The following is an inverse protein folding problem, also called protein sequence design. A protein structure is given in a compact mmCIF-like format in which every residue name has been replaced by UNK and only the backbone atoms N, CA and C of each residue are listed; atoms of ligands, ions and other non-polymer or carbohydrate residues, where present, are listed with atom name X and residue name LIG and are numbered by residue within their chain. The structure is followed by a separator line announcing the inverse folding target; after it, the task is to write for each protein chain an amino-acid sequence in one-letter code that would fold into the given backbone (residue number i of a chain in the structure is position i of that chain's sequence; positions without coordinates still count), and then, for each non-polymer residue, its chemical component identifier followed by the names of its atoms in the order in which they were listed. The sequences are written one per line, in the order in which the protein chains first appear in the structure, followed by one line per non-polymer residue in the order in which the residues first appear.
data_IF_972340521066
#
_entry.id   IF_972340521066
#
_cell.length_a   1.000
_cell.length_b   1.000
_cell.length_c   1.000
_cell.angle_alpha   90.00
_cell.angle_beta   90.00
_cell.angle_gamma   90.00
#
_symmetry.space_group_name_H-M   'P 1'
#
loop_
_entity.id
_entity.type
_entity.pdbx_description
1 polymer ?
#
# COMPACT_ATOMS: atom_id res chain seq x y z
N UNK A 1 -5.59 -0.27 -6.23
CA UNK A 1 -5.42 0.05 -4.58
C UNK A 1 -5.10 -0.99 -3.88
N UNK A 2 -3.96 -0.42 -2.94
CA UNK A 2 -3.31 -2.23 -2.30
C UNK A 2 -4.22 -1.68 -0.91
N UNK A 3 -4.47 -2.65 -0.41
CA UNK A 3 -5.20 -3.20 0.81
C UNK A 3 -4.23 -2.82 1.76
N UNK A 4 -4.13 -2.11 2.15
CA UNK A 4 -3.40 -1.51 3.67
C UNK A 4 -3.57 -2.29 4.70
N UNK A 5 -4.76 -2.89 5.07
CA UNK A 5 -5.31 -3.50 6.13
C UNK A 5 -4.84 -4.79 6.00
N UNK A 6 -5.18 -5.30 4.67
CA UNK A 6 -4.29 -6.48 4.56
C UNK A 6 -2.70 -6.88 4.33
N UNK A 7 -2.30 -5.93 3.62
CA UNK A 7 -0.72 -5.66 4.13
C UNK A 7 -0.66 -5.64 5.39
N UNK A 8 -1.35 -4.81 6.49
CA UNK A 8 -0.77 -4.87 7.84
C UNK A 8 -0.70 -6.20 8.47
N UNK A 9 -2.15 -6.72 8.31
CA UNK A 9 -2.10 -8.34 8.69
C UNK A 9 -1.41 -9.29 8.36
N UNK A 10 -0.78 -9.14 7.24
CA UNK A 10 0.19 -10.16 6.75
C UNK A 10 1.57 -9.77 7.49
N UNK A 11 1.75 -8.69 7.33
CA UNK A 11 3.37 -7.65 8.19
C UNK A 11 3.10 -8.45 9.67
N UNK A 12 2.12 -8.53 10.08
CA UNK A 12 2.00 -8.89 11.50
C UNK A 12 2.05 -10.31 11.75
N UNK A 13 1.11 -10.98 11.28
CA UNK A 13 1.04 -12.54 11.15
C UNK A 13 3.16 -13.04 10.18
N UNK A 14 3.45 -12.51 9.95
CA UNK A 14 4.64 -12.61 9.76
C UNK A 14 5.92 -12.32 10.78
N UNK A 15 5.07 -11.38 11.72
CA UNK A 15 6.43 -10.78 12.51
C UNK A 15 6.16 -12.06 13.61
N UNK A 16 4.73 -12.76 14.02
CA UNK A 16 4.29 -13.78 14.69
C UNK A 16 5.00 -15.30 14.08
N UNK A 17 5.32 -15.61 13.24
CA UNK A 17 6.03 -16.80 12.16
C UNK A 17 7.74 -16.55 12.89
N UNK A 18 8.22 -14.75 12.75
CA UNK A 18 9.83 -14.49 13.25
C UNK A 18 9.78 -15.17 15.35
N UNK A 19 8.90 -14.71 15.40
CA UNK A 19 8.53 -13.95 17.43
C UNK A 19 7.81 -15.28 17.39
N UNK A 20 8.05 -16.44 18.40
CA UNK A 20 6.61 -17.45 19.04
C UNK A 20 6.14 -16.57 20.08
N UNK A 21 7.10 -15.35 20.47
CA UNK A 21 5.59 -14.37 21.98
C UNK A 21 5.17 -13.07 21.08
N UNK A 22 5.15 -13.24 20.16
CA UNK A 22 4.73 -11.75 19.02
C UNK A 22 3.40 -12.19 19.76
N UNK A 23 2.59 -10.87 19.95
CA UNK A 23 1.33 -10.95 20.44
C UNK A 23 -0.03 -11.06 19.25
N UNK A 24 -0.45 -11.37 19.31
CA UNK A 24 -1.96 -11.97 18.27
C UNK A 24 -2.27 -11.00 18.13
N UNK A 25 -2.37 -9.93 16.72
CA UNK A 25 -3.05 -8.66 16.03
C UNK A 25 -4.51 -9.11 16.63
N UNK A 26 -4.93 -7.63 17.31
CA UNK A 26 -6.29 -7.47 16.99
C UNK A 26 -6.43 -6.20 16.11
N UNK A 27 -7.91 -5.71 15.87
CA UNK A 27 -8.10 -5.29 14.88
C UNK A 27 -7.72 -3.75 14.84
N UNK A 28 -7.37 -2.92 16.38
CA UNK A 28 -7.14 -1.86 16.22
C UNK A 28 -5.33 -1.99 16.14
N UNK A 29 -4.78 -2.41 16.54
CA UNK A 29 -3.53 -3.46 15.57
C UNK A 29 -3.44 -2.85 14.50
N UNK A 30 -4.48 -3.78 14.01
CA UNK A 30 -4.02 -3.51 11.99
C UNK A 30 -4.15 -2.68 11.48
N UNK A 31 -4.67 -1.90 12.38
CA UNK A 31 -5.68 -0.08 11.80
C UNK A 31 -4.70 0.10 12.08
N UNK A 32 -4.40 0.48 13.43
CA UNK A 32 -2.74 1.45 13.30
C UNK A 32 -1.72 1.13 12.86
N UNK A 33 -1.04 -0.04 12.28
CA UNK A 33 -0.03 -0.34 11.46
C UNK A 33 -0.61 -0.50 9.63
N UNK A 34 -1.88 -0.16 9.31
CA UNK A 34 -2.37 -0.34 8.06
C UNK A 34 -2.22 1.64 7.87
N UNK A 35 -2.45 2.57 8.50
CA UNK A 35 -2.06 4.31 8.67
C UNK A 35 -0.43 4.03 8.74
N UNK A 36 0.19 3.72 9.12
CA UNK A 36 1.60 4.10 8.62
C UNK A 36 2.13 3.63 7.31
N UNK A 37 1.29 2.23 7.29
CA UNK A 37 1.62 1.91 5.89
C UNK A 37 1.40 2.90 4.43
N UNK A 38 -0.35 3.42 5.20
CA UNK A 38 -0.90 4.14 4.03
C UNK A 38 -0.10 5.41 4.02
N UNK A 39 0.54 6.30 5.17
CA UNK A 39 1.10 7.64 4.87
C UNK A 39 2.37 7.05 4.02
N UNK A 40 3.09 6.21 3.59
CA UNK A 40 4.25 6.22 2.81
C UNK A 40 3.54 5.45 1.39
N UNK A 41 2.38 5.15 1.38
CA UNK A 41 2.20 4.31 0.05
C UNK A 41 2.57 3.08 0.19
N UNK A 42 3.17 2.22 1.19
CA UNK A 42 3.71 1.48 0.98
C UNK A 42 3.24 -0.32 0.24
N UNK A 43 4.31 -0.74 -0.68
CA UNK A 43 3.66 -2.04 -1.80
C UNK A 43 3.78 -2.93 -0.27
N UNK A 44 2.73 -4.27 -0.64
CA UNK A 44 3.29 -5.22 0.60
C UNK A 44 4.27 -5.93 0.64
N UNK A 45 4.67 -5.98 -0.92
CA UNK A 45 6.01 -6.45 -1.05
C UNK A 45 7.27 -5.87 -0.35
N UNK A 46 7.20 -4.70 -0.42
CA UNK A 46 8.04 -3.78 0.11
C UNK A 46 8.04 -3.85 1.77
N UNK A 47 6.91 -4.00 2.55
CA UNK A 47 6.07 -4.14 3.91
C UNK A 47 7.16 -5.45 4.05
N UNK A 48 6.20 -6.57 3.63
CA UNK A 48 7.19 -7.60 4.50
C UNK A 48 8.60 -8.02 3.82
N UNK A 49 9.47 -7.62 2.83
CA UNK A 49 10.98 -7.44 2.85
C UNK A 49 11.33 -6.97 4.61
N UNK A 50 10.80 -5.93 4.82
CA UNK A 50 10.28 -4.72 5.82
C UNK A 50 11.15 -5.40 6.86
N UNK A 51 9.56 -6.36 7.33
CA UNK A 51 9.66 -7.70 8.26
C UNK A 51 11.23 -8.48 8.29
N UNK A 52 11.21 -8.77 7.51
CA UNK A 52 11.82 -9.78 7.35
C UNK A 52 13.86 -8.86 7.97
N UNK A 53 13.92 -8.37 7.32
CA UNK A 53 15.46 -7.27 7.74
C UNK A 53 15.15 -6.62 8.86
N UNK A 54 13.71 -6.36 9.49
CA UNK A 54 13.85 -5.99 10.68
C UNK A 54 14.27 -7.13 12.16
N UNK A 55 13.83 -7.92 11.62
CA UNK A 55 14.47 -9.32 12.44
C UNK A 55 15.71 -9.94 11.32
N UNK A 56 16.20 -9.68 10.86
CA UNK A 56 17.62 -10.29 10.39
C UNK A 56 18.67 -9.11 11.14
N UNK A 57 18.30 -8.03 11.47
CA UNK A 57 19.10 -6.56 12.23
C UNK A 57 19.14 -6.71 13.24
N UNK A 58 17.92 -7.14 13.91
CA UNK A 58 18.21 -7.08 15.27
C UNK A 58 17.85 -8.39 15.84
N UNK A 59 18.56 -8.27 16.83
CA UNK A 59 18.97 -9.60 17.64
C UNK A 59 17.78 -10.43 18.69
N UNK A 60 17.84 -11.13 19.76
CA UNK A 60 16.92 -11.97 20.66
C UNK A 60 16.25 -10.63 21.33
N UNK A 61 15.33 -10.85 21.62
CA UNK A 61 14.25 -10.35 22.09
C UNK A 61 13.87 -8.70 21.07
N UNK A 62 13.78 -8.86 20.36
CA UNK A 62 13.30 -7.69 19.01
C UNK A 62 11.99 -7.38 19.19
N UNK A 63 11.08 -6.60 19.70
CA UNK A 63 9.47 -6.39 19.20
C UNK A 63 9.68 -5.40 18.30
N UNK A 64 9.20 -5.61 17.10
CA UNK A 64 9.19 -4.80 16.29
C UNK A 64 7.65 -3.80 16.24
N UNK A 65 8.06 -2.30 16.39
CA UNK A 65 6.66 -1.76 16.10
C UNK A 65 6.26 -1.26 14.66
N UNK A 66 5.07 -0.75 14.45
CA UNK A 66 5.28 -0.39 12.91
C UNK A 66 5.96 0.77 12.33
N UNK A 67 6.97 1.59 13.08
CA UNK A 67 7.89 2.51 12.68
C UNK A 67 8.90 1.68 12.42
N UNK A 68 9.24 1.26 12.96
CA UNK A 68 10.23 -0.03 12.30
C UNK A 68 10.23 -0.53 10.90
N UNK A 69 9.12 -0.99 11.07
CA UNK A 69 8.70 -1.90 10.19
C UNK A 69 9.09 -1.06 8.76
N UNK A 70 8.05 0.02 8.51
CA UNK A 70 7.93 1.28 7.64
C UNK A 70 9.36 1.76 7.35
N UNK A 71 10.04 1.86 8.38
CA UNK A 71 11.34 2.16 8.11
C UNK A 71 12.59 1.10 7.06
N UNK A 72 12.11 0.21 7.46
CA UNK A 72 12.97 -0.80 6.89
C UNK A 72 12.47 -1.28 5.12
N UNK A 73 10.42 -1.16 5.28
CA UNK A 73 10.04 -0.86 4.06
C UNK A 73 10.36 -0.22 2.92
N UNK A 74 10.32 1.04 3.59
CA UNK A 74 11.08 2.38 2.26
C UNK A 74 12.54 2.36 2.38
N UNK A 75 13.47 2.05 3.09
CA UNK A 75 14.63 1.22 2.74
C UNK A 75 14.67 0.35 1.26
N UNK A 76 14.03 -0.61 1.22
CA UNK A 76 13.48 -2.02 0.37
C UNK A 76 13.81 -0.96 -1.20
N UNK A 77 12.44 -0.01 -1.34
CA UNK A 77 11.45 0.53 -1.86
C UNK A 77 12.67 1.34 -2.57
N UNK A 78 13.46 1.71 -1.71
CA UNK A 78 15.07 2.95 -2.25
C UNK A 78 15.57 1.96 -2.89
N UNK A 79 16.04 0.78 -2.59
CA UNK A 79 17.19 0.36 -3.05
C UNK A 79 16.41 -0.41 -4.39
N UNK A 80 15.57 -0.89 -4.24
CA UNK A 80 14.84 -1.06 -5.50
C UNK A 80 14.79 -0.26 -6.87
N UNK A 81 14.10 0.64 -6.52
CA UNK A 81 14.66 1.56 -7.38
C UNK A 81 15.84 2.11 -8.20
N UNK A 82 16.41 2.28 -6.98
CA UNK A 82 17.89 2.36 -7.37
C UNK A 82 18.72 1.55 -8.13
N UNK A 83 18.22 0.56 -7.94
CA UNK A 83 19.07 -1.21 -8.59
C UNK A 83 18.12 -1.21 -9.81
N UNK A 84 17.01 -0.50 -10.05
CA UNK A 84 16.46 -0.57 -11.38
C UNK A 84 17.14 -0.15 -12.41
N UNK A 85 17.63 -1.04 -13.56
CA UNK A 85 17.69 -0.99 -15.02
C UNK A 85 16.70 0.34 -15.47
N UNK A 86 17.07 1.35 -16.88
CA UNK A 86 16.26 2.17 -17.48
C UNK A 86 15.33 1.25 -18.26
N UNK A 87 15.46 0.36 -18.33
CA UNK A 87 14.27 -0.40 -19.03
C UNK A 87 13.21 -0.40 -18.28
N UNK A 88 13.39 -1.15 -16.78
CA UNK A 88 12.38 -1.35 -16.13
C UNK A 88 12.06 0.09 -15.72
N UNK A 89 13.04 0.78 -15.24
CA UNK A 89 12.08 2.11 -14.80
C UNK A 89 11.14 2.31 -16.17
N UNK A 90 11.61 2.91 -17.46
CA UNK A 90 10.45 2.91 -18.25
C UNK A 90 9.52 2.15 -18.43
N UNK A 91 9.07 1.01 -17.94
CA UNK A 91 8.01 0.14 -18.30
C UNK A 91 6.99 0.61 -16.86
N UNK A 92 7.82 0.43 -16.01
CA UNK A 92 7.30 1.13 -14.21
C UNK A 92 6.05 2.60 -14.74
N UNK A 93 7.23 3.38 -15.07
CA UNK A 93 6.39 4.94 -15.76
C UNK A 93 5.68 4.59 -16.48
N UNK A 94 5.63 3.99 -17.94
CA UNK A 94 4.20 3.81 -18.71
C UNK A 94 3.38 2.65 -18.06
N UNK A 95 3.13 2.29 -16.92
CA UNK A 95 2.48 1.41 -16.75
C UNK A 95 1.22 2.33 -15.48
N UNK A 96 2.16 3.37 -15.02
CA UNK A 96 1.71 4.81 -14.31
C UNK A 96 0.62 5.30 -15.36
N UNK A 97 1.59 5.68 -16.43
CA UNK A 97 0.76 6.56 -17.26
C UNK A 97 -0.56 6.00 -17.81
N UNK A 98 -0.13 4.97 -18.41
CA UNK A 98 -1.96 3.80 -18.71
C UNK A 98 -2.63 3.92 -17.67
N UNK A 99 -2.52 3.79 -16.26
CA UNK A 99 -3.65 3.84 -15.08
C UNK A 99 -3.90 5.25 -14.77
N UNK A 100 -3.71 6.40 -15.00
CA UNK A 100 -3.41 7.69 -14.96
C UNK A 100 -4.67 7.91 -16.49
N UNK A 101 -4.17 7.55 -17.25
CA UNK A 101 -5.06 7.66 -18.43
C UNK A 101 -6.18 6.96 -18.20
N UNK A 102 -6.56 5.79 -17.61
CA UNK A 102 -7.55 4.59 -17.66
C UNK A 102 -8.46 5.41 -16.49
N UNK A 103 -8.07 6.21 -15.61
CA UNK A 103 -8.79 7.00 -14.41
C UNK A 103 -9.18 8.14 -15.16
N UNK A 104 -8.17 9.36 -16.00
CA UNK A 104 -8.94 10.08 -16.18
C UNK A 104 -10.25 10.59 -17.44
N UNK A 105 -10.24 8.73 -18.48
CA UNK A 105 -11.14 8.31 -18.73
C UNK A 105 -12.30 8.05 -17.73
N UNK A 106 -12.39 7.21 -16.96
CA UNK A 106 -13.32 6.88 -16.42
C UNK A 106 -14.31 8.34 -15.16
N UNK A 107 -13.21 9.50 -14.90
CA UNK A 107 -14.20 10.49 -14.81
C UNK A 107 -14.73 10.98 -15.66
N UNK A 108 -14.45 11.56 -16.99
CA UNK A 108 -15.02 12.06 -18.33
C UNK A 108 -16.34 11.01 -18.26
N UNK A 109 -15.93 10.24 -18.22
CA UNK A 109 -17.06 9.42 -18.81
C UNK A 109 -18.36 9.52 -17.68
N UNK A 110 -17.93 9.06 -16.31
CA UNK A 110 -18.81 9.27 -15.11
C UNK A 110 -19.83 11.13 -15.33
N UNK A 111 -18.95 11.84 -15.73
CA UNK A 111 -19.10 13.08 -15.51
C UNK A 111 -19.83 14.03 -16.37
N UNK A 112 -20.17 12.68 -17.68
CA UNK A 112 -20.92 13.34 -19.25
C UNK A 112 -22.45 12.17 -18.81
N UNK A 113 -22.19 11.06 -18.25
CA UNK A 113 -23.78 10.15 -17.91
C UNK A 113 -24.70 10.78 -16.88
N UNK A 114 -23.85 11.89 -16.24
CA UNK A 114 -25.07 12.45 -14.86
C UNK A 114 -25.75 13.77 -15.24
N UNK A 115 -26.33 13.76 -16.72
CA UNK A 115 -27.39 15.13 -16.92
C UNK A 115 -28.01 14.26 -17.30
N UNK A 116 -29.27 14.07 -16.64
CA UNK A 116 -30.31 14.24 -16.42
C UNK A 116 -31.29 15.29 -17.62
N UNK A 117 -32.29 15.25 -18.23
CA UNK A 117 -33.12 16.00 -19.48
C UNK A 117 -34.47 15.41 -18.79
N UNK A 118 -35.23 16.46 -18.54
CA UNK A 118 -36.51 16.33 -18.30
C UNK A 118 -37.41 16.73 -17.20
N UNK A 119 -38.06 17.98 -16.70
CA UNK A 119 -39.25 18.45 -16.33
C UNK A 119 -39.62 19.42 -17.36
N UNK A 120 -40.40 19.13 -17.76
CA UNK A 120 -40.85 20.11 -19.01
C UNK A 120 -42.02 20.07 -18.80
N UNK A 121 -42.49 21.64 -18.34
CA UNK A 121 -43.72 22.21 -18.21
C UNK A 121 -44.52 21.28 -18.69
N UNK A 122 -46.16 21.63 -18.62
CA UNK A 122 -47.23 21.47 -18.99
C UNK A 122 -48.24 22.05 -17.81
N UNK A 123 -48.89 23.11 -18.24
CA UNK A 123 -50.42 23.55 -17.27
C UNK A 123 -50.29 24.52 -18.13
N UNK A 124 -51.53 24.46 -19.19
CA UNK A 124 -52.15 25.67 -20.00
C UNK A 124 -53.26 25.28 -20.47
#
# INVERSE_FOLDING_TARGET
MSDYHQTAARALALCAAHDPWFPQANRATVEAWADQIAEYQLDERDVLQGVRIAYRDNGSGFRPLPADIVQKARQVRRDRTERESEAERRAREDRRDAELDRRALAQITSRTGSTVPGKGLADA
#
